data_IF_722162274667
#
_entry.id   IF_722162274667
#
_cell.length_a   1.000
_cell.length_b   1.000
_cell.length_c   1.000
_cell.angle_alpha   90.00
_cell.angle_beta   90.00
_cell.angle_gamma   90.00
#
_symmetry.space_group_name_H-M   'P 1'
#
loop_
_entity.id
_entity.type
_entity.pdbx_description
1 polymer ?
#
# COMPACT_ATOMS: atom_id res chain seq x y z
N UNK A 1 22.59 -13.85 -14.06
CA UNK A 1 21.81 -13.08 -14.73
C UNK A 1 20.64 -12.06 -13.60
N UNK A 2 21.39 -11.65 -12.67
CA UNK A 2 20.17 -10.41 -12.30
C UNK A 2 19.45 -9.76 -13.08
N UNK A 3 18.25 -10.12 -13.51
CA UNK A 3 17.37 -9.11 -13.51
C UNK A 3 16.56 -8.61 -12.35
N UNK A 4 17.13 -7.10 -12.59
CA UNK A 4 16.58 -6.32 -11.16
C UNK A 4 14.90 -6.85 -11.52
N UNK A 5 14.33 -7.23 -10.13
CA UNK A 5 12.94 -7.63 -9.88
C UNK A 5 11.96 -6.07 -10.07
N UNK A 6 12.95 -4.95 -10.11
CA UNK A 6 12.28 -3.35 -9.57
C UNK A 6 12.50 -3.08 -11.36
N UNK A 7 11.54 -3.53 -12.17
CA UNK A 7 11.46 -3.22 -13.18
C UNK A 7 11.27 -1.54 -13.47
N UNK A 8 12.36 -0.72 -13.60
CA UNK A 8 12.10 0.63 -14.06
C UNK A 8 10.52 0.32 -15.04
N UNK A 9 9.53 0.96 -14.77
CA UNK A 9 8.36 1.07 -15.68
C UNK A 9 8.44 2.42 -16.89
N UNK A 10 8.92 1.99 -18.13
CA UNK A 10 9.89 2.54 -19.14
C UNK A 10 8.09 3.23 -19.93
N UNK A 11 7.28 2.72 -19.73
CA UNK A 11 5.88 3.09 -20.13
C UNK A 11 5.30 3.70 -19.41
N UNK A 12 5.85 4.69 -18.19
CA UNK A 12 4.99 6.18 -17.41
C UNK A 12 4.68 6.86 -18.43
N UNK A 13 3.09 7.40 -18.97
CA UNK A 13 3.21 8.21 -19.59
C UNK A 13 3.72 9.40 -19.44
N UNK A 14 3.90 10.46 -20.40
CA UNK A 14 4.33 11.47 -20.12
C UNK A 14 3.28 12.51 -19.52
N UNK A 15 3.45 12.99 -18.15
CA UNK A 15 2.88 13.64 -17.63
C UNK A 15 2.13 15.36 -18.64
N UNK A 16 0.80 15.24 -18.92
CA UNK A 16 0.55 16.25 -19.33
C UNK A 16 -0.78 16.40 -18.85
N UNK A 17 -1.07 18.35 -18.96
CA UNK A 17 -2.78 18.83 -18.27
C UNK A 17 -3.82 17.85 -19.15
N UNK A 18 -4.25 17.58 -18.04
CA UNK A 18 -6.05 16.93 -17.74
C UNK A 18 -5.66 15.64 -18.36
N UNK A 19 -4.64 14.58 -17.50
CA UNK A 19 -4.34 13.63 -17.18
C UNK A 19 -5.16 12.91 -16.01
N UNK A 20 -5.98 14.24 -15.28
CA UNK A 20 -6.54 13.87 -14.11
C UNK A 20 -7.09 14.71 -14.05
N UNK A 21 -8.00 14.63 -12.90
CA UNK A 21 -9.05 15.68 -13.14
C UNK A 21 -9.08 16.00 -11.34
N UNK A 22 -9.86 17.57 -11.03
CA UNK A 22 -9.56 18.26 -9.90
C UNK A 22 -10.36 17.34 -9.11
N UNK A 23 -10.82 16.84 -9.65
CA UNK A 23 -11.98 15.86 -8.20
C UNK A 23 -10.82 14.73 -7.55
N UNK A 24 -9.58 13.95 -8.48
CA UNK A 24 -8.82 13.46 -7.99
C UNK A 24 -8.00 14.05 -7.08
N UNK A 25 -7.49 15.53 -7.22
CA UNK A 25 -6.62 16.23 -6.65
C UNK A 25 -6.81 16.27 -5.11
N UNK A 26 -8.64 16.15 -5.48
CA UNK A 26 -9.31 16.78 -4.06
C UNK A 26 -8.98 15.20 -3.25
N UNK A 27 -9.32 14.57 -3.62
CA UNK A 27 -8.81 13.81 -2.95
C UNK A 27 -7.16 13.32 -2.21
N UNK A 28 -6.33 14.25 -2.86
CA UNK A 28 -5.13 13.98 -1.87
C UNK A 28 -5.51 14.86 -0.55
N UNK A 29 -6.36 15.54 0.05
CA UNK A 29 -6.84 16.20 1.43
C UNK A 29 -6.84 14.46 2.30
N UNK A 30 -6.66 13.67 1.98
CA UNK A 30 -7.41 12.53 2.64
C UNK A 30 -6.02 11.86 3.17
N UNK A 31 -5.13 12.44 3.23
CA UNK A 31 -3.70 12.21 3.41
C UNK A 31 -3.20 13.48 4.23
N UNK A 32 -3.18 12.82 5.73
CA UNK A 32 -2.75 13.49 6.60
C UNK A 32 -1.50 13.45 7.43
N UNK A 33 -0.57 14.34 7.50
CA UNK A 33 0.18 13.94 8.48
C UNK A 33 0.14 13.09 10.19
N UNK A 34 1.12 12.85 10.58
CA UNK A 34 1.40 12.72 11.95
C UNK A 34 0.90 13.78 12.73
N UNK A 35 0.56 13.76 14.16
CA UNK A 35 0.44 14.92 14.82
C UNK A 35 2.20 14.90 15.67
N UNK A 36 2.93 16.24 15.43
CA UNK A 36 4.47 16.22 15.69
C UNK A 36 4.77 15.78 17.29
N UNK A 37 3.66 16.52 18.33
CA UNK A 37 3.94 15.55 19.17
C UNK A 37 3.97 13.95 19.89
N UNK A 38 3.47 13.46 19.02
CA UNK A 38 3.87 11.67 18.55
C UNK A 38 5.24 11.51 18.05
N UNK A 39 5.85 12.21 17.80
CA UNK A 39 7.49 11.98 17.65
C UNK A 39 8.16 11.69 18.61
N UNK A 40 7.35 11.79 20.10
CA UNK A 40 8.33 11.74 21.61
C UNK A 40 7.75 10.39 21.54
N UNK A 41 6.97 9.88 21.13
CA UNK A 41 6.40 7.92 21.52
C UNK A 41 7.35 7.18 20.66
N UNK A 42 7.73 6.11 20.99
CA UNK A 42 8.57 4.51 20.09
C UNK A 42 7.56 4.16 19.70
N UNK A 43 5.89 4.25 19.36
CA UNK A 43 5.11 3.46 18.28
C UNK A 43 4.33 4.75 18.63
N UNK A 44 3.99 5.48 17.20
CA UNK A 44 2.85 6.48 16.92
C UNK A 44 1.59 5.65 17.01
N UNK A 45 0.51 6.01 17.75
CA UNK A 45 -0.79 5.22 18.08
C UNK A 45 -1.33 5.65 16.63
N UNK A 46 -2.49 4.25 16.13
CA UNK A 46 -2.74 3.92 15.13
C UNK A 46 -3.72 5.24 14.46
N UNK A 47 -4.44 6.08 15.41
CA UNK A 47 -5.25 7.21 14.81
C UNK A 47 -4.36 8.67 14.68
N UNK A 48 -2.98 8.55 14.93
CA UNK A 48 -2.26 9.55 14.64
C UNK A 48 -1.06 9.36 13.89
N UNK A 49 -1.19 7.53 12.59
CA UNK A 49 -0.36 7.47 12.01
C UNK A 49 -0.53 8.15 10.72
N UNK A 50 0.36 8.86 9.51
CA UNK A 50 0.19 9.36 8.70
C UNK A 50 -0.20 7.99 7.74
N UNK A 51 -1.55 9.29 6.71
CA UNK A 51 -1.77 8.59 5.92
C UNK A 51 -1.49 8.77 4.13
N UNK A 52 -0.98 7.55 3.57
CA UNK A 52 -0.89 8.02 1.91
C UNK A 52 -1.44 7.37 1.26
N UNK A 53 -2.41 8.03 0.88
CA UNK A 53 -3.46 7.55 -0.17
C UNK A 53 -3.53 7.60 -1.99
N UNK A 54 -3.08 7.01 -2.34
CA UNK A 54 -3.01 7.57 -3.99
C UNK A 54 -4.60 7.81 -4.88
N UNK A 55 -5.16 6.36 -4.20
CA UNK A 55 -6.60 6.16 -4.38
C UNK A 55 -7.21 6.15 -3.76
N UNK A 56 -9.10 5.92 -4.12
CA UNK A 56 -10.01 5.23 -3.13
C UNK A 56 -9.62 4.01 -2.31
N UNK A 57 -9.90 3.78 -0.97
CA UNK A 57 -10.05 2.86 -0.13
C UNK A 57 -10.63 2.38 -0.82
N UNK A 58 -10.02 0.91 -0.99
CA UNK A 58 -11.94 -0.20 -1.72
C UNK A 58 -12.30 -0.81 -0.46
N UNK A 59 -13.74 -0.96 -0.85
CA UNK A 59 -14.26 -2.00 0.12
C UNK A 59 -14.22 -3.59 -0.05
N UNK A 60 -13.87 -4.00 0.67
CA UNK A 60 -13.29 -5.69 0.49
C UNK A 60 -14.52 -6.53 1.62
N UNK A 61 -15.30 -7.42 0.98
CA UNK A 61 -15.30 -8.85 1.79
C UNK A 61 -14.46 -9.81 2.06
N UNK A 62 -13.74 -10.06 3.30
CA UNK A 62 -12.77 -10.76 3.62
C UNK A 62 -12.89 -12.43 3.48
N UNK A 63 -14.29 -12.80 3.15
CA UNK A 63 -14.79 -14.00 2.56
C UNK A 63 -14.40 -14.18 1.03
N UNK A 64 -14.35 -13.27 0.58
CA UNK A 64 -14.37 -13.45 -1.05
C UNK A 64 -12.79 -13.25 -1.19
N UNK A 65 -12.15 -12.31 -1.11
CA UNK A 65 -11.13 -11.46 -1.27
C UNK A 65 -9.73 -12.76 -1.35
N UNK A 66 -8.95 -12.86 -2.50
CA UNK A 66 -8.21 -13.66 -2.46
C UNK A 66 -6.34 -12.45 -3.10
N UNK A 67 -6.10 -13.11 -2.59
CA UNK A 67 -4.33 -12.46 -3.04
C UNK A 67 -3.84 -13.50 -3.84
N UNK A 68 -3.47 -12.63 -5.14
CA UNK A 68 -2.64 -13.70 -5.89
C UNK A 68 -1.76 -13.41 -6.26
N UNK A 69 -0.58 -14.54 -6.23
CA UNK A 69 0.57 -14.97 -6.49
C UNK A 69 0.93 -15.31 -7.63
N UNK A 70 1.52 -14.74 -8.68
CA UNK A 70 1.81 -14.84 -10.18
C UNK A 70 3.31 -14.03 -10.62
N UNK A 71 3.39 -14.07 -11.85
CA UNK A 71 4.44 -13.73 -12.58
C UNK A 71 5.65 -14.60 -12.92
N UNK A 72 6.69 -14.77 -12.12
CA UNK A 72 8.17 -15.28 -12.13
C UNK A 72 8.22 -16.68 -11.28
N UNK A 73 6.44 -17.11 -10.58
CA UNK A 73 5.94 -18.22 -10.26
C UNK A 73 5.68 -19.82 -11.23
N UNK A 74 6.70 -21.02 -10.91
CA UNK A 74 6.33 -21.92 -11.82
C UNK A 74 4.89 -22.52 -11.92
N UNK A 75 4.33 -22.23 -10.68
CA UNK A 75 2.88 -22.29 -10.21
C UNK A 75 2.05 -21.27 -9.62
N UNK A 76 1.44 -20.35 -10.30
CA UNK A 76 0.59 -19.66 -9.79
C UNK A 76 -0.23 -19.98 -8.54
N UNK A 77 -0.36 -19.09 -7.26
CA UNK A 77 -1.54 -19.91 -6.53
C UNK A 77 -2.41 -18.46 -6.03
N UNK A 78 -3.10 -18.48 -5.31
CA UNK A 78 -3.95 -17.71 -4.53
C UNK A 78 -3.71 -18.18 -2.87
N UNK A 79 -4.15 -17.45 -2.38
CA UNK A 79 -4.77 -17.18 -0.89
C UNK A 79 -5.57 -16.52 -0.09
N UNK A 80 -6.56 -17.42 0.33
CA UNK A 80 -7.59 -16.44 1.30
C UNK A 80 -7.38 -15.80 2.20
N UNK A 81 -7.96 -14.95 3.06
CA UNK A 81 -7.82 -14.55 4.29
C UNK A 81 -7.95 -14.89 5.23
N UNK A 82 -8.38 -16.50 5.12
CA UNK A 82 -8.78 -17.17 6.15
C UNK A 82 -7.43 -17.72 6.42
N UNK A 83 -6.66 -18.47 5.00
CA UNK A 83 -5.62 -18.73 5.10
C UNK A 83 -4.11 -18.34 5.74
N UNK A 84 -4.29 -17.18 5.31
CA UNK A 84 -3.47 -16.06 5.96
C UNK A 84 -3.32 -15.80 7.72
N UNK A 85 -4.70 -15.66 7.70
CA UNK A 85 -4.67 -15.62 9.37
C UNK A 85 -4.20 -16.99 10.37
N UNK A 86 -4.29 -18.14 9.82
CA UNK A 86 -3.54 -19.74 10.18
C UNK A 86 -2.18 -19.66 9.90
N UNK A 87 -1.30 -18.68 9.27
CA UNK A 87 0.08 -18.63 9.30
C UNK A 87 0.42 -18.28 10.74
N UNK A 88 2.09 -18.15 11.35
CA UNK A 88 2.35 -17.94 12.37
C UNK A 88 2.13 -16.67 12.29
N UNK A 89 2.15 -15.98 13.10
CA UNK A 89 1.92 -14.38 13.88
C UNK A 89 3.64 -13.95 13.93
N UNK A 90 3.82 -13.08 13.60
CA UNK A 90 4.82 -12.06 13.68
C UNK A 90 5.05 -11.02 14.51
N UNK A 91 5.30 -10.57 15.45
CA UNK A 91 5.34 -8.63 15.62
C UNK A 91 6.88 -8.34 15.63
N UNK A 92 6.80 -7.24 14.89
CA UNK A 92 7.88 -6.08 14.95
C UNK A 92 7.89 -5.22 14.59
N UNK A 93 8.20 -4.08 15.63
CA UNK A 93 8.33 -2.62 15.27
C UNK A 93 8.86 -2.15 13.80
N UNK A 94 8.28 -1.60 13.14
CA UNK A 94 8.26 -1.07 11.50
C UNK A 94 7.96 0.43 11.74
N UNK A 95 9.15 1.26 11.32
CA UNK A 95 8.92 2.52 10.86
C UNK A 95 8.63 2.64 9.42
N UNK A 96 7.83 3.13 8.90
CA UNK A 96 7.27 3.81 7.51
C UNK A 96 7.48 5.14 7.84
N UNK A 97 8.35 5.20 6.40
CA UNK A 97 8.51 7.07 6.11
C UNK A 97 8.13 6.55 4.28
N UNK A 98 7.44 7.84 4.27
CA UNK A 98 7.39 8.41 2.69
C UNK A 98 8.60 8.84 1.89
N UNK A 99 9.13 8.31 0.90
CA UNK A 99 10.19 8.79 -0.38
C UNK A 99 10.13 10.36 -0.20
#
# INVERSE_FOLDING_TARGET
MSKNPFQIYSDKPTTVDGIYSQAEVGLANRNSENLLETLALDITPTGCHYLLNHFDVPLLDPKANRLEFSGSLETPFEVSMAEIMTLPAVTMPVTMECA
#
